data_IF_593553471389
#
_entry.id   IF_593553471389
#
_cell.length_a   1.000
_cell.length_b   1.000
_cell.length_c   1.000
_cell.angle_alpha   90.00
_cell.angle_beta   90.00
_cell.angle_gamma   90.00
#
_symmetry.space_group_name_H-M   'P 1'
#
loop_
_entity.id
_entity.type
_entity.pdbx_description
1 polymer ?
#
# COMPACT_ATOMS: atom_id res chain seq x y z
N UNK A 1 49.98 13.40 -54.50
CA UNK A 1 49.08 14.05 -53.63
C UNK A 1 47.73 13.23 -54.79
N UNK A 2 46.78 12.79 -54.29
CA UNK A 2 45.44 11.87 -54.57
C UNK A 2 44.51 12.96 -54.60
N UNK A 3 44.12 13.34 -55.21
CA UNK A 3 42.78 14.48 -55.94
C UNK A 3 41.51 13.49 -56.05
N UNK A 4 41.67 12.62 -56.55
CA UNK A 4 39.93 11.55 -55.89
C UNK A 4 39.72 11.19 -54.71
N UNK A 5 40.23 10.63 -53.71
CA UNK A 5 40.00 10.41 -52.77
C UNK A 5 40.27 11.74 -51.10
N UNK A 6 39.61 12.27 -51.00
CA UNK A 6 39.73 13.20 -49.65
C UNK A 6 39.54 12.55 -48.05
N UNK A 7 40.75 11.79 -48.07
CA UNK A 7 40.74 10.77 -46.31
C UNK A 7 40.57 12.05 -45.31
N UNK A 8 41.06 13.30 -45.65
CA UNK A 8 40.93 14.02 -44.36
C UNK A 8 39.31 14.18 -44.05
N UNK A 9 38.77 14.56 -44.97
CA UNK A 9 37.44 15.32 -45.35
C UNK A 9 36.61 13.56 -44.86
N UNK A 10 36.63 12.69 -45.23
CA UNK A 10 36.33 11.02 -44.88
C UNK A 10 36.30 11.35 -43.34
N UNK A 11 37.83 11.48 -42.65
CA UNK A 11 37.78 10.83 -41.40
C UNK A 11 36.91 12.13 -40.60
N UNK A 12 36.32 13.68 -40.46
CA UNK A 12 36.04 14.29 -40.22
C UNK A 12 34.59 14.35 -40.35
N UNK A 13 34.13 13.58 -41.55
CA UNK A 13 32.17 13.40 -41.73
C UNK A 13 32.43 12.13 -40.73
N UNK A 14 33.53 10.89 -40.37
CA UNK A 14 33.07 10.38 -39.37
C UNK A 14 32.97 10.49 -38.00
N UNK A 15 33.54 11.73 -37.52
CA UNK A 15 33.57 12.26 -36.80
C UNK A 15 32.50 12.96 -36.07
N UNK A 16 32.22 13.86 -37.66
CA UNK A 16 30.70 14.52 -37.38
C UNK A 16 29.39 13.71 -37.08
N UNK A 17 29.29 12.31 -37.86
CA UNK A 17 28.29 11.45 -37.64
C UNK A 17 28.30 10.54 -36.02
N UNK A 18 29.54 10.71 -35.78
CA UNK A 18 29.62 10.08 -34.40
C UNK A 18 29.24 11.13 -33.18
N UNK A 19 29.59 12.63 -33.39
CA UNK A 19 29.62 13.49 -32.18
C UNK A 19 28.00 13.62 -32.38
N UNK A 20 26.87 13.92 -33.67
CA UNK A 20 25.85 14.02 -33.70
C UNK A 20 24.62 12.70 -33.32
N UNK A 21 24.98 11.74 -33.68
CA UNK A 21 24.59 10.22 -32.59
C UNK A 21 24.57 10.37 -31.17
N UNK A 22 25.91 10.79 -30.57
CA UNK A 22 25.94 11.44 -29.17
C UNK A 22 25.18 12.19 -28.79
N UNK A 23 25.49 13.62 -29.19
CA UNK A 23 24.45 14.11 -29.00
C UNK A 23 23.21 14.40 -28.99
N UNK A 24 22.62 13.66 -29.91
CA UNK A 24 21.30 13.16 -29.71
C UNK A 24 20.84 12.09 -28.99
N UNK A 25 21.61 10.88 -28.47
CA UNK A 25 21.77 9.85 -26.95
C UNK A 25 21.24 10.95 -25.83
N UNK A 26 22.43 12.08 -25.67
CA UNK A 26 22.37 12.85 -24.62
C UNK A 26 21.56 13.69 -24.49
N UNK A 27 20.46 14.26 -25.54
CA UNK A 27 18.98 15.22 -25.59
C UNK A 27 17.81 13.91 -25.27
N UNK A 28 18.07 12.62 -26.05
CA UNK A 28 17.45 11.91 -25.26
C UNK A 28 17.11 11.40 -23.76
N UNK A 29 18.66 11.46 -22.71
CA UNK A 29 18.51 11.51 -21.73
C UNK A 29 17.88 12.37 -21.16
N UNK A 30 18.23 13.88 -21.36
CA UNK A 30 18.49 14.37 -20.33
C UNK A 30 16.70 15.34 -20.93
N UNK A 31 16.16 14.78 -21.73
CA UNK A 31 14.42 15.08 -22.51
C UNK A 31 13.90 13.80 -21.08
N UNK A 32 14.40 12.96 -21.09
CA UNK A 32 13.66 11.70 -20.36
C UNK A 32 13.36 11.60 -18.93
N UNK A 33 15.10 11.74 -18.69
CA UNK A 33 15.65 12.28 -17.16
C UNK A 33 15.85 10.76 -16.89
N UNK A 34 16.00 9.97 -17.42
CA UNK A 34 16.45 8.57 -17.20
C UNK A 34 18.19 8.29 -18.42
N UNK A 35 18.54 7.56 -17.50
CA UNK A 35 20.01 7.31 -17.82
C UNK A 35 19.69 5.93 -18.73
N UNK A 36 18.74 4.83 -18.32
CA UNK A 36 18.49 3.90 -19.35
C UNK A 36 17.09 3.71 -19.76
N UNK A 37 17.65 4.26 -21.19
CA UNK A 37 15.80 4.63 -21.64
C UNK A 37 14.97 3.41 -22.99
N UNK A 38 16.76 2.72 -23.14
CA UNK A 38 16.30 1.12 -24.18
C UNK A 38 16.82 0.39 -23.92
N UNK A 39 16.84 -0.79 -23.90
CA UNK A 39 17.97 -2.04 -23.07
C UNK A 39 19.27 -2.48 -23.83
N UNK A 40 19.48 -1.17 -25.15
CA UNK A 40 20.51 -1.53 -25.89
C UNK A 40 21.86 -0.52 -24.72
N UNK A 41 21.16 0.49 -23.80
CA UNK A 41 21.75 1.10 -22.64
C UNK A 41 22.19 0.64 -21.82
N UNK A 42 21.50 0.06 -21.18
CA UNK A 42 21.96 -1.27 -19.91
C UNK A 42 20.74 -2.80 -19.74
N UNK A 43 20.89 -3.36 -20.27
CA UNK A 43 20.29 -4.68 -20.19
C UNK A 43 20.02 -4.90 -18.96
N UNK A 44 21.14 -5.20 -18.18
CA UNK A 44 21.00 -5.57 -16.99
C UNK A 44 20.18 -4.71 -15.63
N UNK A 45 20.91 -3.26 -15.70
CA UNK A 45 20.46 -2.36 -15.50
C UNK A 45 18.47 -2.00 -15.47
N UNK A 46 18.44 -2.42 -16.51
CA UNK A 46 17.12 -2.58 -17.02
C UNK A 46 15.82 -3.15 -16.51
N UNK A 47 16.85 -4.45 -16.47
CA UNK A 47 15.95 -5.87 -16.14
C UNK A 47 15.56 -5.67 -14.41
N UNK A 48 16.13 -4.82 -13.45
CA UNK A 48 16.59 -4.90 -11.86
C UNK A 48 15.81 -3.57 -12.19
N UNK A 49 15.93 -2.63 -12.54
CA UNK A 49 15.06 -1.40 -11.99
C UNK A 49 13.54 -1.75 -12.51
N UNK A 50 13.19 -2.35 -13.66
CA UNK A 50 11.64 -3.06 -13.93
C UNK A 50 11.21 -4.26 -12.74
N UNK A 51 12.03 -5.29 -12.04
CA UNK A 51 11.61 -5.49 -10.82
C UNK A 51 11.70 -4.57 -9.60
N UNK A 52 12.18 -3.89 -9.16
CA UNK A 52 12.64 -3.07 -8.45
C UNK A 52 11.17 -2.05 -8.63
N UNK A 53 10.48 -1.76 -9.95
CA UNK A 53 9.04 -1.26 -9.74
C UNK A 53 8.00 -2.05 -10.14
N UNK A 54 8.11 -3.40 -10.29
CA UNK A 54 6.96 -4.03 -9.78
C UNK A 54 7.47 -4.50 -8.18
N UNK A 55 8.10 -4.69 -7.32
CA UNK A 55 8.17 -4.36 -6.01
C UNK A 55 7.71 -3.17 -5.68
N UNK A 56 8.26 -2.35 -5.80
CA UNK A 56 7.69 -0.70 -5.46
C UNK A 56 5.59 -0.54 -5.76
N UNK A 57 5.63 -0.71 -6.88
CA UNK A 57 3.99 -0.83 -6.69
C UNK A 57 3.08 -1.77 -6.12
N UNK A 58 3.87 -2.90 -5.82
CA UNK A 58 3.46 -3.92 -5.06
C UNK A 58 2.96 -3.48 -3.37
N UNK A 59 4.20 -2.90 -3.40
CA UNK A 59 4.38 -2.64 -1.74
C UNK A 59 3.30 -1.41 -1.48
N UNK A 60 3.06 -0.21 -2.76
CA UNK A 60 2.00 0.31 -2.17
C UNK A 60 1.09 0.19 -2.08
N UNK A 61 0.48 -1.14 -3.21
CA UNK A 61 -0.69 -1.08 -3.20
C UNK A 61 -1.03 -2.17 -2.28
N UNK A 62 0.02 -3.06 -1.12
CA UNK A 62 0.09 -3.12 -0.19
C UNK A 62 0.16 -2.39 1.03
N UNK A 63 0.19 -1.31 0.98
CA UNK A 63 -0.05 -0.09 1.73
C UNK A 63 -1.12 0.04 2.11
N UNK A 64 -1.90 0.19 0.99
CA UNK A 64 -3.38 -0.02 1.06
C UNK A 64 -4.37 -0.33 1.51
N UNK A 65 -4.14 -1.69 0.88
CA UNK A 65 -4.87 -2.80 1.47
C UNK A 65 -4.70 -2.77 3.03
N UNK A 66 -3.93 -2.65 3.45
CA UNK A 66 -3.17 -2.66 5.28
C UNK A 66 -3.96 -1.78 5.41
N UNK A 67 -4.18 -0.40 5.06
CA UNK A 67 -5.20 0.69 5.03
C UNK A 67 -6.84 0.27 5.76
N UNK A 68 -7.02 -0.38 4.18
CA UNK A 68 -8.55 -1.01 4.14
C UNK A 68 -8.72 -2.07 5.68
N UNK A 69 -7.66 -2.84 5.52
CA UNK A 69 -8.02 -3.82 6.71
C UNK A 69 -7.91 -2.55 7.54
N UNK A 70 -7.17 -2.13 8.03
CA UNK A 70 -7.49 -1.00 9.63
C UNK A 70 -8.66 -0.43 9.93
N UNK A 71 -9.18 0.26 8.68
CA UNK A 71 -10.81 0.67 8.59
C UNK A 71 -11.34 -0.55 8.92
N UNK A 72 -11.46 -1.51 7.90
CA UNK A 72 -12.41 -2.65 8.56
C UNK A 72 -12.48 -2.75 9.89
N UNK A 73 -11.22 -2.94 10.91
CA UNK A 73 -10.98 -3.67 12.06
C UNK A 73 -11.29 -2.12 12.90
N UNK A 74 -11.44 -1.18 12.65
CA UNK A 74 -12.19 0.21 13.09
C UNK A 74 -13.46 0.12 13.08
N UNK A 75 -14.19 -0.42 12.06
CA UNK A 75 -15.56 -0.75 11.77
C UNK A 75 -16.36 -1.70 12.67
N UNK A 76 -15.39 -2.92 12.91
CA UNK A 76 -15.78 -3.81 13.46
C UNK A 76 -15.72 -3.54 15.07
N UNK A 77 -14.62 -2.93 15.75
CA UNK A 77 -14.45 -2.64 16.79
C UNK A 77 -15.35 -1.77 17.14
N UNK A 78 -15.91 -0.33 16.61
CA UNK A 78 -16.87 0.63 16.97
C UNK A 78 -18.38 -0.17 17.02
N UNK A 79 -18.14 -1.39 16.44
CA UNK A 79 -19.92 -1.64 16.79
C UNK A 79 -19.23 -3.24 18.22
N UNK A 80 -18.33 -3.79 18.13
CA UNK A 80 -18.47 -4.00 19.71
C UNK A 80 -18.28 -3.33 20.61
N UNK A 81 -17.87 -2.28 20.72
CA UNK A 81 -18.25 -0.79 21.71
C UNK A 81 -19.46 -0.41 21.88
N UNK A 82 -20.24 -0.68 20.94
CA UNK A 82 -21.87 -0.46 21.75
C UNK A 82 -22.30 -2.02 22.19
N UNK A 83 -21.69 -2.64 21.65
CA UNK A 83 -22.15 -4.03 22.34
C UNK A 83 -21.62 -4.16 23.74
N UNK A 84 -20.93 -3.91 23.96
CA UNK A 84 -20.16 -3.97 25.02
C UNK A 84 -21.07 -3.12 25.55
N UNK A 85 -21.29 -1.51 25.74
CA UNK A 85 -22.20 -1.12 26.58
C UNK A 85 -23.73 -1.54 26.85
N UNK A 86 -24.03 -2.24 25.96
CA UNK A 86 -25.38 -2.55 25.62
C UNK A 86 -25.23 -3.50 27.18
N UNK A 87 -23.90 -4.92 27.05
CA UNK A 87 -23.82 -5.51 28.16
C UNK A 87 -23.99 -4.90 29.00
N UNK A 88 -23.11 -4.04 29.61
CA UNK A 88 -23.09 -3.41 31.04
C UNK A 88 -24.30 -2.83 31.50
N UNK A 89 -25.22 -2.10 30.25
CA UNK A 89 -26.75 -1.78 31.03
C UNK A 89 -27.07 -3.38 30.80
N UNK A 90 -27.43 -4.56 30.71
CA UNK A 90 -28.21 -5.38 30.99
C UNK A 90 -27.47 -6.53 32.20
N UNK A 91 -26.32 -6.46 32.74
CA UNK A 91 -25.26 -6.16 33.81
C UNK A 91 -25.91 -5.70 34.81
N UNK A 92 -26.20 -4.45 34.63
CA UNK A 92 -26.86 -3.50 35.98
C UNK A 92 -28.62 -3.59 36.18
N UNK A 93 -29.21 -4.02 34.91
CA UNK A 93 -30.47 -4.53 35.17
C UNK A 93 -30.55 -5.67 35.76
N UNK A 94 -29.89 -6.82 35.56
CA UNK A 94 -29.59 -8.05 36.34
C UNK A 94 -29.18 -7.60 37.77
N UNK A 95 -28.11 -6.77 37.81
CA UNK A 95 -28.14 -7.13 39.52
C UNK A 95 -29.77 -5.74 40.16
N UNK A 96 -29.71 -5.04 39.21
CA UNK A 96 -30.94 -4.42 39.98
C UNK A 96 -32.69 -5.83 40.34
N UNK A 97 -32.62 -6.83 39.01
CA UNK A 97 -33.48 -7.86 39.21
C UNK A 97 -33.27 -8.63 40.43
N UNK A 98 -32.05 -8.47 41.01
CA UNK A 98 -31.21 -10.05 41.76
C UNK A 98 -31.72 -8.89 43.14
N UNK A 99 -32.37 -7.92 43.07
CA UNK A 99 -32.54 -7.44 44.35
C UNK A 99 -34.17 -7.70 45.30
N UNK A 100 -34.18 -8.52 46.38
CA UNK A 100 -35.73 -8.93 46.40
C UNK A 100 -36.89 -7.70 46.86
N UNK A 101 -36.43 -6.69 47.03
CA UNK A 101 -37.32 -5.67 47.53
C UNK A 101 -37.74 -5.17 45.88
N UNK A 102 -37.58 -5.94 44.74
CA UNK A 102 -38.60 -5.80 43.58
C UNK A 102 -40.07 -7.23 43.13
N UNK A 103 -41.16 -6.21 43.52
CA UNK A 103 -42.22 -7.30 42.73
C UNK A 103 -41.85 -8.09 41.56
N UNK A 104 -42.59 -8.91 41.29
CA UNK A 104 -42.64 -9.81 39.91
C UNK A 104 -43.17 -8.43 38.90
N UNK A 105 -43.69 -7.85 38.64
CA UNK A 105 -44.27 -6.90 37.95
C UNK A 105 -43.08 -6.19 37.30
N UNK A 106 -42.55 -5.43 38.33
CA UNK A 106 -41.15 -5.12 38.16
C UNK A 106 -39.82 -5.41 37.34
N UNK A 107 -39.67 -6.97 37.56
CA UNK A 107 -38.76 -7.74 36.70
C UNK A 107 -38.96 -8.27 35.65
N UNK A 108 -40.82 -8.44 35.73
CA UNK A 108 -41.00 -8.01 34.32
C UNK A 108 -41.07 -7.13 33.07
N UNK A 109 -41.01 -5.84 33.77
CA UNK A 109 -40.50 -4.69 33.41
C UNK A 109 -39.02 -4.65 32.70
N UNK A 110 -38.32 -4.86 33.76
CA UNK A 110 -36.71 -5.09 33.93
C UNK A 110 -36.41 -6.28 32.38
N UNK A 111 -37.22 -7.10 32.43
CA UNK A 111 -37.07 -7.69 31.58
C UNK A 111 -37.02 -7.78 29.98
N UNK A 112 -38.43 -6.50 29.61
CA UNK A 112 -38.60 -6.20 28.14
C UNK A 112 -37.75 -5.12 27.58
N UNK A 113 -36.57 -4.50 28.82
CA UNK A 113 -35.42 -3.77 28.69
C UNK A 113 -34.34 -4.81 28.09
N UNK A 114 -34.09 -5.79 29.06
CA UNK A 114 -33.50 -6.98 28.40
C UNK A 114 -33.33 -7.58 27.27
N UNK A 115 -34.37 -8.14 26.76
CA UNK A 115 -35.07 -8.35 25.57
C UNK A 115 -34.86 -7.20 24.30
N UNK A 116 -35.32 -5.93 24.41
CA UNK A 116 -34.63 -5.04 24.09
C UNK A 116 -33.52 -5.00 23.59
N UNK A 117 -32.52 -4.84 24.58
CA UNK A 117 -30.79 -5.04 24.41
C UNK A 117 -30.71 -6.15 23.73
N UNK A 118 -31.04 -7.53 23.73
CA UNK A 118 -30.78 -8.64 23.26
C UNK A 118 -30.98 -8.54 21.56
N UNK A 119 -32.22 -8.20 21.11
CA UNK A 119 -32.69 -7.64 20.66
C UNK A 119 -31.36 -6.63 19.83
N UNK A 120 -31.11 -5.75 19.96
CA UNK A 120 -30.02 -4.99 19.39
C UNK A 120 -28.60 -5.01 19.30
N UNK A 121 -28.25 -6.19 20.08
CA UNK A 121 -27.39 -6.79 19.94
C UNK A 121 -27.35 -7.81 18.52
N UNK A 122 -27.89 -8.03 18.85
CA UNK A 122 -28.27 -9.21 17.44
C UNK A 122 -28.35 -8.52 15.78
N UNK A 123 -29.39 -7.67 16.26
CA UNK A 123 -29.08 -6.53 14.88
C UNK A 123 -27.54 -5.79 14.79
N UNK A 124 -27.02 -5.29 16.05
CA UNK A 124 -25.72 -4.93 15.43
C UNK A 124 -24.55 -5.98 15.09
N UNK A 125 -24.92 -6.90 15.35
CA UNK A 125 -23.88 -8.72 14.94
C UNK A 125 -24.93 -8.78 13.09
N UNK A 126 -26.04 -8.33 13.01
CA UNK A 126 -26.08 -8.65 11.42
C UNK A 126 -26.36 -7.71 10.59
N UNK A 127 -26.28 -6.35 11.17
CA UNK A 127 -26.02 -5.36 10.18
C UNK A 127 -24.87 -5.21 9.83
N UNK A 128 -24.16 -4.81 11.02
CA UNK A 128 -22.21 -4.57 10.67
C UNK A 128 -22.31 -4.86 9.39
N UNK A 129 -21.50 -4.13 8.66
CA UNK A 129 -21.32 -4.42 7.35
C UNK A 129 -19.81 -3.69 6.88
N UNK A 130 -18.76 -3.71 5.89
CA UNK A 130 -17.61 -3.26 5.75
C UNK A 130 -17.56 -3.57 4.10
N UNK A 131 -18.01 -3.03 3.13
CA UNK A 131 -18.05 -3.19 1.77
C UNK A 131 -19.08 -4.39 1.35
N UNK A 132 -20.03 -4.59 1.99
CA UNK A 132 -21.34 -5.73 1.92
C UNK A 132 -20.57 -6.94 2.63
N UNK A 133 -19.94 -7.20 3.36
CA UNK A 133 -19.12 -8.08 3.99
C UNK A 133 -19.65 -8.48 5.45
N UNK A 134 -20.51 -9.15 5.99
CA UNK A 134 -20.51 -8.70 7.23
C UNK A 134 -19.46 -9.37 8.02
N UNK A 135 -19.32 -8.87 9.50
CA UNK A 135 -18.15 -8.62 10.18
C UNK A 135 -18.52 -9.45 11.10
N UNK A 136 -19.87 -9.77 11.83
CA UNK A 136 -19.94 -10.17 13.58
C UNK A 136 -20.75 -11.09 13.35
N UNK A 137 -21.20 -11.17 12.96
CA UNK A 137 -21.76 -12.49 12.25
C UNK A 137 -20.30 -13.58 11.76
N UNK A 138 -20.98 -15.48 12.32
CA UNK A 138 -20.15 -16.14 12.23
C UNK A 138 -19.39 -16.27 10.42
N UNK A 139 -19.60 -15.98 9.87
CA UNK A 139 -19.09 -15.35 8.32
C UNK A 139 -17.87 -15.50 8.15
N UNK A 140 -17.44 -14.33 9.47
CA UNK A 140 -16.17 -13.85 8.79
C UNK A 140 -14.80 -14.74 9.72
N UNK A 141 -14.55 -15.54 9.10
CA UNK A 141 -13.65 -16.78 9.39
C UNK A 141 -12.48 -16.84 8.16
N UNK A 142 -11.07 -16.89 8.30
CA UNK A 142 -10.20 -17.63 8.09
C UNK A 142 -9.98 -16.23 6.11
N UNK A 143 -10.73 -14.86 6.95
CA UNK A 143 -10.24 -13.77 6.00
C UNK A 143 -8.41 -13.41 5.60
N UNK A 144 -8.44 -13.66 4.43
CA UNK A 144 -6.59 -13.44 4.26
C UNK A 144 -6.24 -11.65 3.74
N UNK A 145 -5.50 -10.75 4.64
CA UNK A 145 -5.20 -9.77 3.95
C UNK A 145 -4.10 -10.12 3.16
N UNK A 146 -3.76 -9.27 2.13
CA UNK A 146 -2.18 -9.62 1.64
C UNK A 146 -1.80 -8.10 1.58
N UNK A 147 -0.49 -8.23 2.17
CA UNK A 147 0.15 -6.84 2.90
C UNK A 147 1.62 -6.59 2.24
N UNK A 148 1.72 -7.65 1.36
CA UNK A 148 2.80 -7.51 0.61
C UNK A 148 3.34 -7.65 -0.84
N UNK A 149 4.37 -6.81 -1.50
CA UNK A 149 4.43 -7.55 -2.64
C UNK A 149 4.61 -9.13 -3.45
N UNK A 150 4.58 -10.26 -2.73
CA UNK A 150 4.85 -11.17 -3.29
C UNK A 150 4.11 -12.07 -2.44
N UNK A 151 3.98 -13.29 -3.21
CA UNK A 151 2.87 -14.15 -3.08
C UNK A 151 3.12 -14.56 -1.52
N UNK A 152 2.22 -15.03 -1.39
CA UNK A 152 2.13 -15.73 0.66
C UNK A 152 2.55 -14.52 1.66
N UNK A 153 2.50 -13.68 1.17
CA UNK A 153 2.89 -12.26 2.25
C UNK A 153 1.78 -11.96 2.77
N UNK A 154 0.86 -12.52 3.52
CA UNK A 154 -0.45 -12.25 4.05
C UNK A 154 -0.75 -12.04 5.97
N UNK A 155 -1.36 -11.82 6.13
CA UNK A 155 -2.26 -11.62 7.41
C UNK A 155 -3.67 -12.11 7.33
N UNK A 156 -3.94 -13.28 8.26
CA UNK A 156 -5.62 -13.73 8.48
C UNK A 156 -5.90 -13.17 9.50
N UNK A 157 -7.09 -12.30 9.40
CA UNK A 157 -7.94 -12.66 10.84
C UNK A 157 -9.16 -13.28 10.77
N UNK A 158 -9.75 -13.41 12.09
CA UNK A 158 -10.70 -14.11 12.33
C UNK A 158 -11.99 -13.10 13.17
N UNK A 159 -12.84 -13.13 12.55
CA UNK A 159 -14.20 -12.48 13.91
C UNK A 159 -14.97 -13.76 13.95
N UNK A 160 -14.89 -14.47 15.53
CA UNK A 160 -16.22 -15.29 16.17
C UNK A 160 -17.22 -14.24 15.46
N UNK A 161 -18.30 -14.86 16.26
CA UNK A 161 -19.89 -14.64 16.48
C UNK A 161 -20.26 -13.75 17.16
N UNK A 162 -19.94 -12.79 16.97
CA UNK A 162 -20.29 -11.30 18.33
C UNK A 162 -21.65 -10.82 18.94
N UNK A 163 -22.85 -11.98 18.18
CA UNK A 163 -24.50 -11.81 18.21
C UNK A 163 -24.96 -12.35 19.33
N UNK A 164 -26.10 -12.17 19.52
CA UNK A 164 -26.45 -12.62 20.84
C UNK A 164 -26.19 -13.99 21.63
N UNK A 165 -26.24 -15.01 20.55
CA UNK A 165 -26.18 -16.31 20.61
C UNK A 165 -24.82 -16.90 20.34
N UNK A 166 -23.69 -15.84 20.00
CA UNK A 166 -22.00 -16.46 19.89
C UNK A 166 -22.04 -16.04 21.12
N UNK A 167 -22.68 -15.19 22.14
CA UNK A 167 -21.65 -14.67 23.28
C UNK A 167 -22.64 -15.14 24.13
N UNK A 168 -23.48 -15.36 24.10
CA UNK A 168 -24.24 -16.35 24.87
C UNK A 168 -25.58 -15.85 26.34
N UNK A 169 -25.76 -14.57 25.25
CA UNK A 169 -26.79 -13.66 26.12
C UNK A 169 -28.36 -14.06 25.45
N UNK A 170 -28.14 -14.77 24.31
CA UNK A 170 -29.92 -15.23 23.84
C UNK A 170 -30.17 -15.83 24.77
N UNK A 171 -31.73 -15.29 25.14
CA UNK A 171 -32.52 -16.26 26.28
C UNK A 171 -32.11 -16.05 28.07
N UNK A 172 -31.38 -14.74 28.29
CA UNK A 172 -31.28 -14.08 29.20
C UNK A 172 -32.49 -13.84 29.94
N UNK A 173 -32.82 -14.57 31.53
CA UNK A 173 -33.78 -14.42 32.08
C UNK A 173 -33.43 -13.88 32.99
N UNK A 174 -34.20 -12.47 33.71
CA UNK A 174 -34.06 -12.32 35.02
C UNK A 174 -35.22 -11.72 35.77
N UNK A 175 -36.60 -12.27 35.92
CA UNK A 175 -37.61 -13.03 36.17
C UNK A 175 -38.15 -13.34 37.86
N UNK A 176 -37.11 -13.83 37.63
CA UNK A 176 -36.52 -14.93 38.96
C UNK A 176 -34.75 -14.39 39.97
N UNK A 177 -34.74 -14.32 41.09
CA UNK A 177 -33.83 -13.92 41.50
C UNK A 177 -32.58 -14.92 41.24
N UNK A 178 -33.30 -15.49 41.93
CA UNK A 178 -32.37 -17.07 41.40
C UNK A 178 -31.49 -17.16 39.94
N UNK A 179 -32.09 -16.90 38.90
CA UNK A 179 -32.33 -16.68 37.67
C UNK A 179 -31.49 -15.47 37.56
N UNK A 180 -31.84 -14.43 37.96
CA UNK A 180 -30.84 -13.11 38.05
C UNK A 180 -29.52 -13.36 38.08
N UNK A 181 -29.24 -14.04 39.43
CA UNK A 181 -27.68 -14.08 40.22
C UNK A 181 -27.17 -15.02 38.38
N UNK A 182 -27.71 -16.37 37.71
CA UNK A 182 -27.07 -16.72 36.50
C UNK A 182 -26.87 -15.95 35.97
N UNK A 183 -27.94 -15.05 35.32
CA UNK A 183 -27.63 -13.87 34.08
C UNK A 183 -26.61 -13.19 34.52
N UNK A 184 -26.23 -12.56 35.62
CA UNK A 184 -24.90 -11.43 35.94
C UNK A 184 -23.67 -12.79 35.49
N UNK A 185 -23.42 -13.63 35.98
CA UNK A 185 -22.10 -14.72 35.61
C UNK A 185 -22.36 -14.75 33.95
N UNK A 186 -23.20 -14.85 32.96
CA UNK A 186 -23.42 -15.60 31.88
C UNK A 186 -23.26 -14.13 31.20
N UNK A 187 -23.96 -12.68 31.77
CA UNK A 187 -23.35 -11.42 30.81
C UNK A 187 -21.78 -11.12 31.33
N UNK A 188 -21.06 -11.39 32.44
CA UNK A 188 -19.80 -11.24 32.59
C UNK A 188 -18.88 -12.19 31.39
N UNK A 189 -19.19 -13.94 31.62
CA UNK A 189 -18.47 -14.32 30.49
C UNK A 189 -19.03 -13.78 29.16
N UNK A 190 -19.84 -13.36 28.53
CA UNK A 190 -20.60 -12.74 27.40
C UNK A 190 -19.31 -11.52 27.47
N UNK A 191 -19.30 -10.18 28.23
CA UNK A 191 -18.07 -8.71 28.50
C UNK A 191 -16.40 -9.66 28.13
N UNK A 192 -16.37 -10.93 28.57
CA UNK A 192 -15.14 -11.36 28.44
C UNK A 192 -15.02 -11.58 27.13
N UNK A 193 -15.57 -12.35 26.24
CA UNK A 193 -15.71 -12.66 25.10
C UNK A 193 -15.70 -11.57 23.95
N UNK A 194 -15.78 -10.79 24.53
CA UNK A 194 -16.57 -9.15 23.72
C UNK A 194 -14.83 -8.39 23.70
N UNK A 195 -14.24 -8.58 24.79
CA UNK A 195 -13.10 -8.18 25.46
C UNK A 195 -12.13 -8.57 24.77
N UNK A 196 -11.86 -10.18 24.57
CA UNK A 196 -11.03 -10.68 24.45
C UNK A 196 -10.85 -10.63 22.82
N UNK A 197 -12.03 -10.53 22.24
CA UNK A 197 -12.32 -10.41 20.70
C UNK A 197 -12.05 -8.82 20.30
N UNK A 198 -11.82 -7.48 20.91
CA UNK A 198 -11.27 -6.36 20.88
C UNK A 198 -9.81 -6.40 21.38
N UNK A 199 -9.66 -7.25 22.19
CA UNK A 199 -8.21 -7.23 22.08
C UNK A 199 -7.10 -7.84 20.83
N UNK A 200 -8.09 -8.89 20.54
CA UNK A 200 -7.19 -9.42 19.14
C UNK A 200 -7.52 -8.72 17.71
N UNK A 201 -8.55 -8.27 17.76
CA UNK A 201 -8.68 -7.38 17.03
C UNK A 201 -7.28 -5.63 16.78
N UNK A 202 -7.26 -5.15 18.23
CA UNK A 202 -6.48 -4.13 18.31
C UNK A 202 -5.39 -4.37 18.65
N UNK A 203 -4.59 -6.14 18.81
CA UNK A 203 -2.94 -6.24 18.03
C UNK A 203 -3.06 -6.27 16.69
N UNK A 204 -4.14 -7.24 15.93
CA UNK A 204 -3.94 -7.13 14.40
C UNK A 204 -4.07 -5.44 14.05
N UNK A 205 -4.87 -4.67 14.19
CA UNK A 205 -3.91 -2.68 14.26
C UNK A 205 -2.86 -2.76 14.22
N UNK A 206 -2.25 -2.70 15.61
CA UNK A 206 -0.97 -2.52 15.78
C UNK A 206 0.04 -2.98 15.18
N UNK A 207 -0.38 -4.50 14.66
CA UNK A 207 0.80 -4.69 13.89
C UNK A 207 0.82 -4.20 12.20
N UNK A 208 -0.33 -4.38 11.85
CA UNK A 208 -0.75 -3.35 10.57
C UNK A 208 -0.01 -2.48 10.27
N UNK A 209 0.06 -1.11 11.15
CA UNK A 209 0.55 0.27 11.86
C UNK A 209 2.11 -0.01 11.37
N UNK A 210 2.73 -0.98 12.66
CA UNK A 210 4.10 -1.43 12.01
C UNK A 210 4.32 -1.95 10.86
N UNK A 211 3.35 -2.55 10.02
CA UNK A 211 3.86 -3.25 8.96
C UNK A 211 3.41 -1.94 7.65
N UNK A 212 2.91 -1.04 7.72
CA UNK A 212 2.73 0.19 7.22
C UNK A 212 3.89 0.77 6.99
N UNK A 213 4.08 1.12 8.15
CA UNK A 213 5.90 1.94 8.67
C UNK A 213 6.79 1.07 7.62
N UNK A 214 7.00 -0.33 8.14
CA UNK A 214 7.79 -0.91 7.63
C UNK A 214 7.72 -1.41 5.33
N UNK A 215 6.69 -1.13 5.05
CA UNK A 215 6.31 -1.11 4.10
C UNK A 215 6.49 0.09 3.24
N UNK A 216 6.15 1.08 3.90
CA UNK A 216 6.61 2.47 3.63
C UNK A 216 8.75 3.04 3.63
N UNK A 217 9.04 2.32 4.45
CA UNK A 217 10.35 2.41 4.33
C UNK A 217 10.60 2.07 3.44
N UNK A 218 10.32 0.49 2.93
CA UNK A 218 10.77 -0.46 2.04
C UNK A 218 10.64 0.09 0.66
N UNK A 219 9.42 0.47 0.48
CA UNK A 219 9.10 1.43 -1.18
C UNK A 219 10.45 2.64 -1.12
N UNK A 220 10.58 3.42 -0.11
CA UNK A 220 11.11 4.40 -0.16
C UNK A 220 13.36 4.32 -0.55
N UNK A 221 13.94 3.07 0.18
CA UNK A 221 14.66 2.75 -0.17
C UNK A 221 14.99 2.16 -1.23
N UNK A 222 13.70 1.31 -2.07
CA UNK A 222 13.87 0.94 -3.33
C UNK A 222 13.30 1.97 -3.90
N UNK A 223 12.91 3.03 -4.10
CA UNK A 223 12.68 4.09 -4.81
C UNK A 223 14.06 4.71 -5.34
N UNK A 224 15.01 4.41 -3.99
CA UNK A 224 16.90 5.49 -4.12
C UNK A 224 16.99 4.78 -4.76
N UNK A 225 17.32 2.97 -4.66
CA UNK A 225 17.91 2.51 -5.31
C UNK A 225 17.92 2.40 -6.63
N UNK A 226 16.50 2.37 -7.41
CA UNK A 226 15.94 2.16 -8.50
C UNK A 226 16.42 3.74 -9.52
N UNK A 227 16.40 4.73 -8.29
CA UNK A 227 16.79 6.51 -9.47
C UNK A 227 17.86 5.91 -9.48
N UNK A 228 18.76 5.92 -8.50
CA UNK A 228 20.49 5.41 -8.60
C UNK A 228 20.72 4.64 -9.78
N UNK A 229 19.89 3.64 -10.47
CA UNK A 229 19.87 2.57 -11.35
C UNK A 229 19.86 3.01 -12.57
N UNK A 230 18.36 4.01 -13.01
CA UNK A 230 18.11 4.27 -14.10
C UNK A 230 17.44 5.75 -14.43
N UNK A 231 17.54 6.97 -12.88
CA UNK A 231 18.18 7.97 -13.53
C UNK A 231 19.06 8.95 -13.75
N UNK A 232 19.01 9.71 -14.42
CA UNK A 232 20.16 10.45 -14.79
C UNK A 232 20.43 11.70 -14.13
N UNK A 233 21.92 12.01 -14.29
CA UNK A 233 22.74 12.97 -13.62
C UNK A 233 22.30 14.30 -14.73
N UNK A 234 21.89 15.28 -14.69
CA UNK A 234 21.15 16.38 -15.37
C UNK A 234 22.38 17.04 -15.62
N UNK A 235 23.29 17.66 -14.58
CA UNK A 235 24.26 17.95 -15.13
C UNK A 235 25.38 17.28 -15.48
N UNK A 236 25.72 16.30 -15.53
CA UNK A 236 26.88 15.62 -16.40
C UNK A 236 26.30 15.48 -17.61
N UNK A 237 25.28 15.13 -18.29
CA UNK A 237 24.37 14.87 -19.17
C UNK A 237 24.23 15.84 -20.38
N UNK A 238 24.32 17.58 -19.46
CA UNK A 238 24.04 18.85 -19.63
C UNK A 238 25.49 18.91 -20.22
N UNK A 239 26.44 18.73 -19.48
CA UNK A 239 28.13 18.99 -19.70
C UNK A 239 28.48 17.99 -21.21
N UNK A 240 27.70 16.96 -21.06
CA UNK A 240 28.18 15.95 -22.46
C UNK A 240 27.13 16.61 -23.23
N UNK A 241 26.08 16.90 -23.74
CA UNK A 241 25.49 17.70 -24.74
C UNK A 241 26.31 18.49 -25.23
N UNK A 242 26.77 19.95 -24.16
CA UNK A 242 27.59 20.79 -24.40
C UNK A 242 28.94 20.61 -24.91
N UNK A 243 29.59 19.71 -24.41
CA UNK A 243 30.66 19.20 -25.39
C UNK A 243 30.40 18.37 -26.74
N UNK A 244 29.22 17.61 -26.64
CA UNK A 244 29.06 16.87 -28.21
C UNK A 244 28.75 17.68 -29.28
N UNK A 245 28.01 19.14 -28.80
CA UNK A 245 27.83 20.01 -29.59
C UNK A 245 28.47 20.97 -30.04
N UNK A 246 30.17 21.08 -29.14
CA UNK A 246 30.99 22.16 -29.89
C UNK A 246 32.24 21.09 -30.42
N UNK A 247 31.89 19.95 -29.97
CA UNK A 247 32.87 18.99 -30.92
C UNK A 247 32.50 18.69 -32.84
N UNK A 248 30.71 18.73 -32.57
CA UNK A 248 29.82 18.83 -33.99
C UNK A 248 30.44 20.29 -34.56
N UNK A 249 30.39 21.29 -33.98
CA UNK A 249 30.70 22.73 -34.67
C UNK A 249 32.41 22.43 -35.46
N UNK A 250 33.33 22.08 -34.42
CA UNK A 250 34.56 21.84 -34.65
C UNK A 250 34.69 21.10 -35.69
N UNK A 251 34.25 20.37 -35.98
CA UNK A 251 34.15 19.17 -37.01
C UNK A 251 33.46 19.32 -38.39
N UNK A 252 32.23 20.21 -37.93
CA UNK A 252 31.56 21.41 -39.22
C UNK A 252 32.73 22.02 -39.50
N UNK A 253 33.80 23.19 -39.24
CA UNK A 253 34.68 23.94 -39.24
C UNK A 253 36.24 23.11 -39.99
N UNK A 254 36.10 22.01 -39.54
CA UNK A 254 37.41 21.26 -40.29
C UNK A 254 37.17 20.18 -41.21
N UNK A 255 35.71 20.28 -41.62
CA UNK A 255 34.88 19.73 -42.58
C UNK A 255 34.93 20.44 -44.03
N UNK A 256 35.05 21.72 -43.83
CA UNK A 256 34.56 22.92 -44.31
C UNK A 256 36.29 23.22 -44.89
N UNK A 257 36.76 23.30 -44.17
CA UNK A 257 38.61 23.14 -44.08
C UNK A 257 39.18 22.28 -45.00
N UNK A 258 38.39 20.94 -44.43
CA UNK A 258 39.19 19.92 -45.17
C UNK A 258 38.93 19.89 -46.94
N UNK A 259 37.72 20.57 -47.34
CA UNK A 259 36.88 20.54 -48.24
C UNK A 259 37.76 21.36 -49.31
N UNK A 260 38.34 22.57 -48.71
CA UNK A 260 39.11 23.52 -49.23
C UNK A 260 40.71 23.35 -49.70
N UNK A 261 41.18 22.37 -48.83
CA UNK A 261 42.43 22.01 -49.17
C UNK A 261 42.96 21.47 -50.25
N UNK A 262 42.13 20.45 -51.05
CA UNK A 262 42.61 20.22 -52.39
C UNK A 262 42.52 21.42 -53.52
N UNK A 263 41.36 22.47 -53.72
CA UNK A 263 40.85 23.45 -54.32
C UNK A 263 42.79 24.51 -54.41
N UNK A 264 42.92 24.46 -52.89
CA UNK A 264 43.37 25.37 -52.71
C UNK A 264 45.29 25.63 -53.69
N UNK A 265 45.18 23.68 -54.04
CA UNK A 265 46.68 22.95 -54.07
C UNK A 265 46.39 23.19 -56.33
N UNK A 266 44.74 23.09 -56.65
CA UNK A 266 44.63 23.30 -57.46
C UNK A 266 44.59 24.33 -58.27
N UNK A 267 45.34 25.65 -57.43
CA UNK A 267 44.99 27.02 -57.88
C UNK A 267 47.02 26.75 -58.37
N UNK A 268 47.40 26.53 -57.20
CA UNK A 268 49.15 26.86 -57.15
C UNK A 268 49.22 25.98 -58.60
N UNK A 269 48.69 25.07 -59.14
CA UNK A 269 48.97 24.06 -60.50
C UNK A 269 48.40 24.85 -61.35
N UNK A 270 47.77 25.60 -61.40
CA UNK A 270 47.12 26.36 -63.07
C UNK A 270 48.26 27.51 -63.00
#
# INVERSE_FOLDING_TARGET
MRIQHNISALNTHRNLSFNNTEASKNLEKLSSGYKINRAGDDAAGLAISEKMRGQIRGLDMATKNAQDSVSLIQTAEGALNETHAILQRMRELAVQSANDTNVSTDRDALQKEVDALTSEITRISTDTEFNTQKLLNSSFQGKVFHIGANKGQNITLTIKDMGAKGVGVSGVKIDKQSVANLAISTINQALEKVSTQRSALGAVQNRLEHTINNLGATSENLTAAESRIRDTDMAKEMMGFTKNNILMQAAQSMLAQANQQPQGVLQLLR
#
